data_IF_819443496978
#
_entry.id   IF_819443496978
#
_cell.length_a   1.000
_cell.length_b   1.000
_cell.length_c   1.000
_cell.angle_alpha   90.00
_cell.angle_beta   90.00
_cell.angle_gamma   90.00
#
_symmetry.space_group_name_H-M   'P 1'
#
loop_
_entity.id
_entity.type
_entity.pdbx_description
1 polymer ?
#
# COMPACT_ATOMS: atom_id res chain seq x y z
N UNK A 1 -10.24 13.26 13.73
CA UNK A 1 -9.15 12.38 14.62
C UNK A 1 -7.61 11.74 13.21
N UNK A 2 -6.54 11.23 13.97
CA UNK A 2 -6.01 10.96 12.86
C UNK A 2 -5.54 9.12 13.10
N UNK A 3 -6.09 8.56 12.05
CA UNK A 3 -5.99 7.00 12.07
C UNK A 3 -4.77 6.69 11.06
N UNK A 4 -4.20 5.67 11.66
CA UNK A 4 -3.08 4.75 10.78
C UNK A 4 -3.93 3.45 10.58
N UNK A 5 -4.30 2.96 9.83
CA UNK A 5 -4.48 1.70 9.16
C UNK A 5 -3.52 0.69 8.16
N UNK A 6 -3.00 -0.52 9.12
CA UNK A 6 -2.40 -1.14 8.51
C UNK A 6 -2.95 -2.43 7.78
N UNK A 7 -3.19 -2.82 6.29
CA UNK A 7 -3.91 -3.57 5.59
C UNK A 7 -2.77 -4.72 5.68
N UNK A 8 -2.73 -5.27 5.85
CA UNK A 8 -2.40 -6.90 6.13
C UNK A 8 -1.99 -7.62 4.45
N UNK A 9 -1.18 -7.81 4.00
CA UNK A 9 -1.27 -8.08 2.28
C UNK A 9 -1.74 -9.59 2.67
N UNK A 10 -2.03 -10.27 3.41
CA UNK A 10 -2.21 -11.49 3.54
C UNK A 10 -3.96 -11.56 3.34
N UNK A 11 -4.29 -10.25 4.06
CA UNK A 11 -6.39 -9.90 3.65
C UNK A 11 -6.64 -9.55 2.39
N UNK A 12 -5.53 -8.50 2.02
CA UNK A 12 -6.14 -8.60 0.54
C UNK A 12 -5.43 -8.72 -0.76
N UNK A 13 -4.36 -9.47 -0.40
CA UNK A 13 -3.48 -9.99 -1.68
C UNK A 13 -2.91 -11.27 -1.17
N UNK A 14 -3.60 -12.23 -0.61
CA UNK A 14 -3.47 -13.66 -0.39
C UNK A 14 -4.54 -14.75 -0.81
N UNK A 15 -5.11 -14.48 -1.90
CA UNK A 15 -4.74 -14.34 -3.39
C UNK A 15 -5.47 -12.80 -3.35
N UNK A 16 -5.02 -12.28 -4.37
CA UNK A 16 -5.76 -10.57 -4.85
C UNK A 16 -7.01 -10.69 -4.45
N UNK A 17 -7.35 -9.93 -3.54
CA UNK A 17 -9.35 -9.95 -3.61
C UNK A 17 -9.68 -8.49 -3.78
N UNK A 18 -10.70 -8.06 -5.11
CA UNK A 18 -10.89 -7.08 -5.66
C UNK A 18 -12.16 -6.97 -4.35
N UNK A 19 -13.01 -7.36 -4.24
CA UNK A 19 -13.88 -7.05 -3.12
C UNK A 19 -13.68 -6.60 -1.35
N UNK A 20 -12.60 -6.87 -1.16
CA UNK A 20 -12.03 -6.13 0.29
C UNK A 20 -11.46 -5.08 -0.27
N UNK A 21 -10.59 -5.01 -1.23
CA UNK A 21 -9.94 -3.81 -1.63
C UNK A 21 -11.75 -2.48 -2.11
N UNK A 22 -12.35 -2.95 -3.03
CA UNK A 22 -13.68 -2.04 -2.76
C UNK A 22 -14.20 -1.84 -1.48
N UNK A 23 -14.45 -2.86 -0.54
CA UNK A 23 -14.98 -2.65 0.81
C UNK A 23 -14.34 -1.22 1.45
N UNK A 24 -12.66 -1.48 1.57
CA UNK A 24 -11.42 -0.53 2.28
C UNK A 24 -11.72 0.40 1.97
N UNK A 25 -11.91 0.76 0.46
CA UNK A 25 -12.31 2.51 -0.41
C UNK A 25 -13.55 2.62 0.15
N UNK A 26 -14.36 2.01 0.42
CA UNK A 26 -15.71 2.57 1.12
C UNK A 26 -15.93 2.93 2.36
N UNK A 27 -15.05 2.13 3.24
CA UNK A 27 -14.62 2.69 4.42
C UNK A 27 -13.86 4.04 4.70
N UNK A 28 -12.67 4.00 4.03
CA UNK A 28 -11.95 4.85 3.79
C UNK A 28 -12.94 6.52 3.59
N UNK A 29 -13.57 6.13 2.58
CA UNK A 29 -14.14 7.52 2.17
C UNK A 29 -15.29 7.81 2.92
N UNK A 30 -16.24 7.15 3.76
CA UNK A 30 -16.95 7.36 5.11
C UNK A 30 -16.02 7.95 5.94
N UNK A 31 -14.72 7.41 6.34
CA UNK A 31 -14.50 8.00 7.28
C UNK A 31 -13.85 9.21 7.35
N UNK A 32 -13.32 9.55 5.95
CA UNK A 32 -12.87 10.90 5.50
C UNK A 32 -14.24 11.78 5.39
N UNK A 33 -15.00 11.48 4.80
CA UNK A 33 -16.31 12.62 5.03
C UNK A 33 -16.82 12.40 6.31
N UNK A 34 -16.40 11.70 7.14
CA UNK A 34 -16.57 12.24 8.56
C UNK A 34 -15.76 13.21 9.13
N UNK A 35 -14.48 13.46 8.54
CA UNK A 35 -13.95 14.73 8.45
C UNK A 35 -12.21 13.76 9.55
N UNK A 36 -12.38 12.64 9.30
CA UNK A 36 -11.07 11.95 9.86
C UNK A 36 -9.66 11.77 8.85
N UNK A 37 -8.81 12.20 9.35
CA UNK A 37 -7.60 12.15 8.53
C UNK A 37 -6.98 10.65 8.72
N UNK A 38 -6.99 9.97 7.88
CA UNK A 38 -6.14 8.52 7.24
C UNK A 38 -4.94 8.24 6.72
N UNK A 39 -4.20 7.71 7.45
CA UNK A 39 -2.77 6.95 6.98
C UNK A 39 -3.17 5.30 6.98
N UNK A 40 -2.71 5.13 5.04
CA UNK A 40 -3.29 4.11 4.76
C UNK A 40 -2.06 2.99 4.60
N UNK A 41 -1.56 2.01 5.57
CA UNK A 41 -0.94 1.35 4.11
C UNK A 41 -0.87 0.11 4.39
N UNK A 42 -0.45 -0.30 2.82
CA UNK A 42 -0.76 -1.75 1.92
C UNK A 42 0.39 -3.05 2.09
N UNK A 43 -0.07 -3.97 2.42
CA UNK A 43 1.40 -4.90 2.16
C UNK A 43 0.97 -5.30 1.05
N UNK A 44 2.14 -6.42 0.73
CA UNK A 44 1.81 -7.17 -1.15
C UNK A 44 1.24 -8.31 -0.67
N UNK A 45 1.22 -9.28 0.32
CA UNK A 45 1.04 -10.44 0.53
C UNK A 45 1.58 -11.76 -0.62
N UNK A 46 1.05 -12.56 -0.58
CA UNK A 46 1.17 -13.88 -1.30
C UNK A 46 1.81 -13.52 -2.91
N UNK A 47 1.29 -12.39 -3.71
CA UNK A 47 1.85 -11.53 -4.63
C UNK A 47 3.40 -11.08 -4.69
N UNK A 48 3.62 -10.49 -3.44
CA UNK A 48 4.52 -10.03 -2.81
C UNK A 48 6.15 -11.13 -3.05
N UNK A 49 5.38 -12.77 -2.48
CA UNK A 49 6.23 -13.58 -2.28
C UNK A 49 6.32 -14.40 -3.41
N UNK A 50 5.54 -14.14 -4.57
CA UNK A 50 5.83 -14.92 -5.61
C UNK A 50 6.86 -14.24 -6.52
N UNK A 51 6.60 -12.59 -6.82
CA UNK A 51 7.71 -11.62 -7.01
C UNK A 51 9.28 -11.96 -6.43
N UNK A 52 9.24 -12.01 -4.90
CA UNK A 52 10.68 -12.25 -4.50
C UNK A 52 11.12 -13.55 -4.77
N UNK A 53 10.44 -15.17 -4.80
CA UNK A 53 11.11 -15.88 -5.55
C UNK A 53 11.29 -16.00 -6.82
N UNK A 54 10.91 -15.36 -7.97
CA UNK A 54 10.97 -14.90 -9.37
C UNK A 54 12.39 -13.84 -9.69
N UNK A 55 12.63 -13.20 -8.27
CA UNK A 55 13.66 -12.56 -7.74
C UNK A 55 14.93 -13.29 -7.91
N UNK A 56 14.67 -14.20 -6.70
CA UNK A 56 15.76 -15.19 -6.27
C UNK A 56 15.96 -16.30 -7.44
N UNK A 57 15.11 -16.37 -7.83
CA UNK A 57 15.25 -17.34 -9.38
C UNK A 57 16.07 -16.82 -10.34
N UNK A 58 16.28 -15.55 -10.61
CA UNK A 58 16.84 -14.85 -11.71
C UNK A 58 17.93 -14.33 -11.26
N UNK A 59 18.77 -14.65 -9.43
CA UNK A 59 19.90 -14.42 -9.24
C UNK A 59 20.22 -13.15 -8.50
N UNK A 60 19.10 -12.39 -8.14
CA UNK A 60 18.68 -10.70 -7.24
C UNK A 60 19.90 -11.39 -5.97
N UNK A 61 20.14 -9.93 -5.38
CA UNK A 61 20.24 -10.31 -3.80
C UNK A 61 19.08 -10.24 -2.98
N UNK A 62 19.06 -10.42 -1.54
CA UNK A 62 18.03 -9.57 -0.94
C UNK A 62 17.35 -8.15 -0.90
N UNK A 63 18.35 -7.67 -1.22
CA UNK A 63 17.97 -5.92 -1.44
C UNK A 63 17.34 -5.82 -2.27
N UNK A 64 17.50 -6.23 -3.48
CA UNK A 64 16.66 -6.31 -4.75
C UNK A 64 15.18 -7.10 -5.08
N UNK A 65 15.60 -8.11 -4.06
CA UNK A 65 14.10 -8.71 -3.89
C UNK A 65 13.00 -8.31 -2.64
N UNK A 66 13.54 -7.20 -1.74
CA UNK A 66 13.14 -6.60 -1.23
C UNK A 66 12.41 -5.24 -1.58
N UNK A 67 13.52 -4.76 -2.85
CA UNK A 67 13.03 -3.89 -3.53
C UNK A 67 11.35 -4.07 -4.45
N UNK A 68 11.99 -5.15 -5.11
CA UNK A 68 10.37 -5.68 -6.00
C UNK A 68 9.33 -5.67 -5.25
N UNK A 69 9.37 -6.85 -3.91
CA UNK A 69 8.41 -6.63 -2.67
C UNK A 69 7.62 -5.35 -2.38
N UNK A 70 8.67 -4.04 -2.19
CA UNK A 70 8.23 -2.61 -1.89
C UNK A 70 7.43 -2.44 -3.05
N UNK A 71 7.66 -3.04 -4.37
CA UNK A 71 6.89 -2.46 -5.48
C UNK A 71 5.91 -2.68 -5.70
N UNK A 72 5.74 -4.27 -5.30
CA UNK A 72 4.65 -4.45 -5.39
C UNK A 72 3.32 -4.28 -4.43
N UNK A 73 4.12 -4.32 -3.37
CA UNK A 73 2.62 -3.53 -2.60
C UNK A 73 2.14 -2.03 -2.83
N UNK A 74 3.57 -1.48 -3.08
CA UNK A 74 2.79 -0.15 -4.08
C UNK A 74 2.00 -0.33 -5.27
N UNK A 75 2.18 -1.41 -6.30
CA UNK A 75 0.83 -1.53 -7.36
C UNK A 75 -0.50 -1.74 -6.63
N UNK A 76 -0.43 -2.38 -5.26
CA UNK A 76 -1.50 -2.81 -4.27
C UNK A 76 -2.24 -1.23 -3.97
N UNK A 77 -1.48 -0.42 -3.52
CA UNK A 77 -1.71 0.80 -2.55
C UNK A 77 -1.91 1.95 -3.70
N UNK A 78 -1.94 1.77 -4.69
CA UNK A 78 -2.49 2.16 -5.78
C UNK A 78 -3.45 2.06 -6.48
N UNK A 79 -3.75 0.79 -6.57
CA UNK A 79 -4.87 0.70 -6.81
C UNK A 79 -5.89 0.81 -5.85
N UNK A 80 -5.97 0.59 -4.78
CA UNK A 80 -6.80 1.29 -3.72
C UNK A 80 -6.70 2.80 -3.63
N UNK A 81 -5.72 3.28 -3.95
CA UNK A 81 -5.84 4.93 -4.08
C UNK A 81 -6.70 5.32 -4.97
N UNK A 82 -6.26 5.01 -6.28
CA UNK A 82 -7.02 5.02 -7.59
C UNK A 82 -8.55 5.05 -7.05
N UNK A 83 -8.75 3.68 -6.54
CA UNK A 83 -10.15 3.59 -6.31
C UNK A 83 -10.62 4.52 -5.64
N UNK A 84 -10.30 4.71 -4.53
CA UNK A 84 -10.34 5.97 -3.58
C UNK A 84 -10.73 7.49 -3.93
N UNK A 85 -9.79 7.99 -4.62
CA UNK A 85 -9.55 9.24 -4.63
C UNK A 85 -9.50 9.45 -6.86
N UNK A 86 -10.11 8.26 -7.45
CA UNK A 86 -9.95 8.79 -9.14
C UNK A 86 -8.42 8.81 -9.66
N UNK A 87 -7.95 8.82 -10.69
CA UNK A 87 -6.78 8.72 -11.25
C UNK A 87 -5.71 10.04 -10.80
N UNK A 88 -6.45 11.00 -10.19
CA UNK A 88 -5.64 11.78 -9.42
C UNK A 88 -5.04 11.44 -8.20
N UNK A 89 -4.92 10.33 -7.81
CA UNK A 89 -4.85 9.57 -6.22
C UNK A 89 -3.43 8.58 -6.83
N UNK A 90 -3.02 8.34 -8.02
CA UNK A 90 -2.68 7.26 -8.84
C UNK A 90 -0.59 7.43 -8.24
N UNK A 91 -0.44 8.63 -7.78
CA UNK A 91 0.82 8.77 -7.64
C UNK A 91 1.20 8.07 -6.19
N UNK A 92 1.84 6.90 -5.73
CA UNK A 92 1.93 6.42 -4.45
C UNK A 92 3.02 7.15 -3.81
N UNK A 93 3.16 7.73 -2.87
CA UNK A 93 4.22 8.16 -1.69
C UNK A 93 5.48 7.06 -1.50
N UNK A 94 6.60 7.67 -1.79
CA UNK A 94 7.65 6.39 -1.42
C UNK A 94 8.58 7.14 -0.87
N UNK A 95 8.21 8.70 0.18
CA UNK A 95 9.06 8.90 1.57
C UNK A 95 7.97 9.09 2.21
N UNK A 96 8.82 9.22 3.64
CA UNK A 96 7.67 9.88 4.60
C UNK A 96 7.03 11.17 4.56
N UNK A 97 8.02 12.03 4.17
CA UNK A 97 7.67 13.62 3.77
C UNK A 97 6.77 13.63 2.61
N UNK A 98 6.63 12.65 1.67
CA UNK A 98 5.33 12.63 0.46
C UNK A 98 4.13 12.40 1.18
N UNK A 99 4.47 11.66 1.70
CA UNK A 99 3.05 10.86 2.60
C UNK A 99 2.67 12.06 3.35
N UNK A 100 3.45 12.73 4.00
CA UNK A 100 3.04 13.77 5.16
C UNK A 100 2.19 14.76 4.21
N UNK A 101 2.63 15.17 2.82
CA UNK A 101 2.13 16.38 2.76
C UNK A 101 1.16 16.02 1.33
N UNK A 102 0.77 14.62 1.28
CA UNK A 102 -0.10 13.99 0.69
C UNK A 102 -1.28 13.93 1.91
N UNK A 103 -1.30 13.64 3.13
CA UNK A 103 -2.09 13.56 3.93
C UNK A 103 -2.81 14.84 4.19
N UNK A 104 -1.98 15.98 4.50
CA UNK A 104 -2.37 17.45 4.90
C UNK A 104 -3.24 18.19 3.38
N UNK A 105 -2.76 17.50 2.53
CA UNK A 105 -3.40 17.74 0.81
C UNK A 105 -4.86 17.25 0.96
N UNK A 106 -4.84 16.01 1.25
CA UNK A 106 -6.41 14.85 1.05
C UNK A 106 -7.31 14.74 1.63
N UNK A 107 -6.67 14.89 3.15
CA UNK A 107 -6.63 14.23 4.23
C UNK A 107 -6.85 12.38 4.73
N UNK A 108 -6.40 11.92 3.50
CA UNK A 108 -5.77 10.34 3.46
C UNK A 108 -4.92 10.03 2.56
N UNK A 109 -3.70 9.82 2.95
CA UNK A 109 -2.76 9.04 2.73
C UNK A 109 -2.53 7.71 1.98
N UNK A 110 -2.47 6.76 0.79
CA UNK A 110 -2.25 5.45 0.42
C UNK A 110 -0.80 5.14 0.55
N UNK A 111 -0.06 3.82 0.98
CA UNK A 111 0.98 3.65 0.82
C UNK A 111 1.13 2.25 0.83
N UNK A 112 2.37 1.61 -0.26
CA UNK A 112 3.12 0.63 -0.03
C UNK A 112 4.07 0.88 1.28
N UNK A 113 5.53 -0.64 0.61
CA UNK A 113 6.46 -0.52 1.64
C UNK A 113 7.50 0.86 1.21
N UNK A 114 8.31 1.23 2.15
CA UNK A 114 8.97 2.31 2.00
C UNK A 114 10.50 1.52 2.09
N UNK A 115 11.19 0.95 2.74
CA UNK A 115 12.55 0.56 2.69
C UNK A 115 12.75 -1.09 3.00
N UNK A 116 13.49 -1.63 2.12
CA UNK A 116 14.08 -3.24 2.83
C UNK A 116 14.20 -3.32 4.02
N UNK A 117 14.11 -4.73 4.42
CA UNK A 117 14.57 -4.74 5.81
C UNK A 117 13.28 -4.73 6.77
N UNK A 118 12.35 -4.31 6.65
CA UNK A 118 11.30 -3.68 7.79
C UNK A 118 10.07 -4.51 8.14
N UNK A 119 10.17 -5.79 7.34
CA UNK A 119 9.21 -7.08 7.34
C UNK A 119 10.06 -8.38 8.02
N UNK A 120 11.54 -8.14 8.52
CA UNK A 120 12.32 -9.40 9.29
C UNK A 120 11.59 -9.50 10.41
N UNK A 121 11.43 -9.41 11.39
CA UNK A 121 11.03 -9.25 12.93
C UNK A 121 9.15 -9.84 12.96
#
# INVERSE_FOLDING_TARGET
>A
MRVTVRIGGSVVASPLNPRLIDGYASTIRVLRQAGHELAVVVGGGSISREFIKAAQEVGLNEEAQDEVAISISRVIAQMLAIRIGGLEWKRIPTTLEEAVETLRERGVVVMGGLKPGLWKH
#
